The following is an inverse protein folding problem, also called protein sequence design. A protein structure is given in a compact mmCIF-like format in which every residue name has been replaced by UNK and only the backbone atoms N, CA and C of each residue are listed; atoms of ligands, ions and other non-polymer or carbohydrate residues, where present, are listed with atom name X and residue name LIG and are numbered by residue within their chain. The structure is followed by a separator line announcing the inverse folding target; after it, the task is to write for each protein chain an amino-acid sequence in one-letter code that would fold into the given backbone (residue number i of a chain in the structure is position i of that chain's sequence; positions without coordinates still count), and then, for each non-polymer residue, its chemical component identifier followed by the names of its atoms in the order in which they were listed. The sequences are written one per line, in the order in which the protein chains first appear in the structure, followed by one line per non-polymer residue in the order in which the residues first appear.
data_IF_889214943452
#
_entry.id   IF_889214943452
#
_cell.length_a   1.000
_cell.length_b   1.000
_cell.length_c   1.000
_cell.angle_alpha   90.00
_cell.angle_beta   90.00
_cell.angle_gamma   90.00
#
_symmetry.space_group_name_H-M   'P 1'
#
loop_
_entity.id
_entity.type
_entity.pdbx_description
1 polymer ?
#
# COMPACT_ATOMS: atom_id res chain seq x y z
N UNK A 1 -12.50 -2.41 0.16
CA UNK A 1 -11.92 -1.38 -0.57
C UNK A 1 -11.79 -2.03 -2.34
N UNK A 2 -11.62 -0.41 -2.78
CA UNK A 2 -11.28 -0.52 -4.04
C UNK A 2 -10.27 -1.18 -4.50
N UNK A 3 -10.43 -2.40 -5.29
CA UNK A 3 -9.16 -3.21 -6.18
C UNK A 3 -8.17 -1.94 -6.89
N UNK A 4 -8.71 -1.27 -7.39
CA UNK A 4 -7.77 -0.24 -8.06
C UNK A 4 -7.00 0.84 -7.06
N UNK A 5 -7.53 0.54 -6.03
CA UNK A 5 -6.60 1.68 -4.75
C UNK A 5 -6.12 0.47 -4.01
N UNK A 6 -6.16 -0.10 -4.01
CA UNK A 6 -5.18 -1.51 -3.16
C UNK A 6 -4.06 -2.14 -4.16
N UNK A 7 -4.66 -2.06 -5.34
CA UNK A 7 -3.59 -2.10 -6.59
C UNK A 7 -2.38 -1.15 -6.62
N UNK A 8 -2.70 0.35 -6.46
CA UNK A 8 -2.06 1.02 -6.21
C UNK A 8 -1.24 0.99 -5.83
N UNK A 9 -1.79 1.06 -4.11
CA UNK A 9 -0.41 0.70 -2.71
C UNK A 9 0.37 -0.15 -2.92
N UNK A 10 -0.54 -1.46 -4.00
CA UNK A 10 0.52 -2.37 -3.91
C UNK A 10 1.72 -2.45 -5.08
N UNK A 11 1.30 -1.73 -5.68
CA UNK A 11 2.73 -1.55 -6.68
C UNK A 11 3.97 -0.26 -6.19
N UNK A 12 3.21 0.62 -5.34
CA UNK A 12 3.94 1.71 -4.54
C UNK A 12 5.01 0.68 -3.67
N UNK A 13 4.97 0.20 -3.14
CA UNK A 13 5.06 -0.89 -1.69
C UNK A 13 6.32 -1.59 -2.75
N UNK A 14 6.10 -1.69 -3.74
CA UNK A 14 7.12 -2.84 -5.20
C UNK A 14 7.94 -1.61 -5.49
N UNK A 15 7.52 -0.56 -5.72
CA UNK A 15 8.82 0.23 -6.04
C UNK A 15 9.56 1.12 -5.53
N UNK A 16 9.00 1.28 -4.08
CA UNK A 16 9.52 2.31 -2.91
C UNK A 16 10.56 0.99 -2.14
N UNK A 17 10.04 -0.19 -2.28
CA UNK A 17 10.92 -1.18 -1.63
C UNK A 17 10.31 -1.30 0.22
N UNK A 18 8.98 -0.69 0.66
CA UNK A 18 8.97 -0.64 1.70
C UNK A 18 7.87 0.30 2.13
N UNK A 19 7.12 -0.50 3.26
CA UNK A 19 5.66 0.04 3.33
C UNK A 19 6.14 1.67 4.10
N UNK A 20 6.28 2.20 4.81
CA UNK A 20 6.73 2.98 5.20
C UNK A 20 7.15 4.42 3.34
N UNK A 21 8.14 4.16 3.10
CA UNK A 21 8.12 4.93 1.81
C UNK A 21 6.84 4.73 1.05
N UNK A 22 6.32 3.87 0.62
CA UNK A 22 4.55 3.88 0.13
C UNK A 22 3.71 4.42 0.80
N UNK A 23 3.93 4.58 2.21
CA UNK A 23 2.42 5.22 2.59
C UNK A 23 3.04 6.75 2.42
N UNK A 24 4.19 7.43 2.80
CA UNK A 24 4.36 8.65 2.28
C UNK A 24 4.43 9.06 0.63
N UNK A 25 4.89 8.26 -0.11
CA UNK A 25 4.46 8.44 -1.77
C UNK A 25 3.27 8.95 -1.62
N UNK A 26 1.95 7.75 -0.98
CA UNK A 26 0.34 8.02 -1.02
C UNK A 26 -0.13 9.03 -0.40
N UNK A 27 0.43 9.53 0.72
CA UNK A 27 0.20 9.98 1.73
C UNK A 27 -0.91 9.18 2.73
N UNK A 28 -0.46 8.06 3.24
CA UNK A 28 -0.84 7.20 4.34
C UNK A 28 -0.34 6.45 5.35
N UNK A 29 -0.70 6.37 6.27
CA UNK A 29 0.01 5.74 6.98
C UNK A 29 0.52 4.74 6.95
N UNK A 30 1.63 4.34 7.27
CA UNK A 30 2.65 2.87 7.71
C UNK A 30 1.19 1.41 7.83
N UNK A 31 0.70 1.65 9.10
CA UNK A 31 -0.43 0.69 9.26
C UNK A 31 -1.44 0.51 8.41
N UNK A 32 -1.89 1.82 7.83
CA UNK A 32 -3.12 1.15 6.59
C UNK A 32 -2.70 0.73 5.26
N UNK A 33 -1.15 1.25 4.83
CA UNK A 33 -0.69 0.42 3.99
C UNK A 33 -0.31 -1.28 4.18
N UNK A 34 -0.11 -1.32 5.02
CA UNK A 34 0.21 -2.61 5.74
C UNK A 34 -1.19 -3.66 5.52
N UNK A 35 -2.30 -3.15 6.14
CA UNK A 35 -3.64 -3.68 5.91
C UNK A 35 -4.35 -3.58 5.02
N UNK A 36 -3.82 -2.60 3.70
CA UNK A 36 -4.09 -2.46 2.16
C UNK A 36 -3.70 -4.17 1.73
N UNK A 37 -2.19 -4.15 1.89
CA UNK A 37 -1.79 -5.17 1.34
C UNK A 37 -2.16 -6.89 1.71
N UNK A 38 -2.50 -6.62 3.01
CA UNK A 38 -3.04 -7.89 3.86
C UNK A 38 -3.86 -8.05 3.19
N UNK A 39 -5.10 -7.50 2.96
CA UNK A 39 -6.37 -7.53 2.06
C UNK A 39 -6.25 -7.98 0.80
N UNK A 40 -5.20 -7.60 0.21
CA UNK A 40 -4.98 -8.05 -1.46
C UNK A 40 -4.49 -9.34 -1.42
N UNK A 41 -3.68 -10.10 -0.60
CA UNK A 41 -3.57 -11.26 -0.37
C UNK A 41 -4.83 -12.52 0.30
N UNK A 42 -5.81 -11.54 0.67
CA UNK A 42 -6.90 -12.62 1.14
C UNK A 42 -7.90 -13.10 -0.17
#
# INVERSE_FOLDING_TARGET
MDKLKAMTVFVAVAEEQGFAAAARRLSLSAPMVTRVVAELET
#
